data_IF_288569264356
#
_entry.id   IF_288569264356
#
_cell.length_a   1.000
_cell.length_b   1.000
_cell.length_c   1.000
_cell.angle_alpha   90.00
_cell.angle_beta   90.00
_cell.angle_gamma   90.00
#
_symmetry.space_group_name_H-M   'P 1'
#
loop_
_entity.id
_entity.type
_entity.pdbx_description
1 polymer ?
#
# COMPACT_ATOMS: atom_id res chain seq x y z
N UNK A 1 -30.99 -13.69 -34.70
CA UNK A 1 -29.88 -13.46 -34.81
C UNK A 1 -29.03 -12.37 -34.36
N UNK A 2 -29.63 -11.54 -33.06
CA UNK A 2 -29.18 -10.48 -32.41
C UNK A 2 -27.87 -11.08 -31.46
N UNK A 3 -28.37 -11.84 -31.08
CA UNK A 3 -27.87 -12.49 -29.63
C UNK A 3 -26.38 -12.56 -29.98
N UNK A 4 -26.12 -13.59 -31.01
CA UNK A 4 -24.93 -14.00 -31.79
C UNK A 4 -23.80 -12.93 -32.28
N UNK A 5 -24.40 -11.83 -32.99
CA UNK A 5 -23.69 -10.61 -33.01
C UNK A 5 -22.86 -10.34 -31.70
N UNK A 6 -23.93 -9.88 -30.93
CA UNK A 6 -23.02 -9.32 -29.69
C UNK A 6 -22.16 -10.22 -29.12
N UNK A 7 -22.25 -11.61 -29.08
CA UNK A 7 -21.17 -12.10 -28.10
C UNK A 7 -20.06 -12.01 -29.14
N UNK A 8 -19.86 -12.36 -30.65
CA UNK A 8 -18.75 -11.97 -32.23
C UNK A 8 -18.24 -10.74 -31.46
N UNK A 9 -18.84 -9.69 -30.69
CA UNK A 9 -18.40 -8.30 -30.84
C UNK A 9 -17.90 -8.45 -29.24
N UNK A 10 -18.56 -8.82 -28.37
CA UNK A 10 -17.99 -8.95 -27.23
C UNK A 10 -16.46 -9.37 -26.97
N UNK A 11 -16.48 -10.75 -27.77
CA UNK A 11 -15.31 -11.30 -27.84
C UNK A 11 -14.04 -10.69 -28.60
N UNK A 12 -13.92 -10.35 -29.74
CA UNK A 12 -13.61 -8.80 -30.66
C UNK A 12 -12.65 -7.80 -29.66
N UNK A 13 -13.93 -7.38 -28.86
CA UNK A 13 -13.30 -6.50 -27.93
C UNK A 13 -12.68 -6.68 -26.63
N UNK A 14 -12.80 -7.82 -26.56
CA UNK A 14 -11.96 -8.58 -25.14
C UNK A 14 -10.46 -8.96 -25.78
N UNK A 15 -10.12 -9.38 -26.96
CA UNK A 15 -8.89 -9.44 -27.81
C UNK A 15 -8.44 -8.33 -28.02
N UNK A 16 -9.23 -7.19 -28.58
CA UNK A 16 -8.67 -5.63 -28.89
C UNK A 16 -7.67 -5.14 -27.52
N UNK A 17 -8.54 -5.72 -26.43
CA UNK A 17 -8.20 -4.83 -24.89
C UNK A 17 -7.01 -5.59 -24.87
N UNK A 18 -6.74 -7.16 -25.02
CA UNK A 18 -5.76 -7.79 -24.54
C UNK A 18 -4.55 -7.74 -25.09
N UNK A 19 -5.04 -7.19 -26.66
CA UNK A 19 -3.75 -7.24 -27.41
C UNK A 19 -2.72 -5.70 -27.17
N UNK A 20 -4.04 -4.33 -26.85
CA UNK A 20 -3.43 -3.03 -26.09
C UNK A 20 -2.41 -3.47 -25.33
N UNK A 21 -3.06 -4.31 -24.03
CA UNK A 21 -2.53 -4.56 -22.48
C UNK A 21 -1.01 -4.74 -22.69
N UNK A 22 -1.15 -5.94 -23.57
CA UNK A 22 0.18 -6.23 -24.24
C UNK A 22 0.95 -5.46 -24.90
N UNK A 23 0.43 -4.80 -26.14
CA UNK A 23 1.28 -3.66 -26.73
C UNK A 23 2.01 -2.55 -25.64
N UNK A 24 1.09 -2.29 -24.43
CA UNK A 24 1.15 -1.76 -23.71
C UNK A 24 2.56 -2.06 -22.61
N UNK A 25 2.16 -3.16 -22.08
CA UNK A 25 3.75 -4.06 -21.40
C UNK A 25 4.52 -4.50 -22.23
N UNK A 26 4.56 -4.45 -23.02
CA UNK A 26 5.91 -4.30 -24.69
C UNK A 26 6.66 -3.11 -24.20
N UNK A 27 5.32 -2.06 -24.31
CA UNK A 27 6.55 -0.33 -24.43
C UNK A 27 6.90 0.03 -23.32
N UNK A 28 6.44 -0.29 -21.92
CA UNK A 28 6.49 -0.25 -20.75
C UNK A 28 7.96 -1.53 -20.31
N UNK A 29 8.48 -2.80 -20.94
CA UNK A 29 9.46 -3.21 -20.67
C UNK A 29 10.68 -2.75 -21.54
N UNK A 30 10.55 -2.14 -22.48
CA UNK A 30 11.25 -1.69 -23.59
C UNK A 30 12.00 -0.38 -23.00
N UNK A 31 10.92 0.65 -22.56
CA UNK A 31 11.16 1.59 -21.87
C UNK A 31 12.06 1.17 -20.38
N UNK A 32 11.84 -0.08 -19.61
CA UNK A 32 12.63 -0.24 -18.33
C UNK A 32 14.09 -0.56 -18.69
N UNK A 33 13.77 -1.51 -19.70
CA UNK A 33 15.37 -1.96 -20.21
C UNK A 33 16.37 -1.24 -20.99
N UNK A 34 15.26 0.41 -21.83
CA UNK A 34 16.40 1.04 -22.06
C UNK A 34 16.74 2.00 -21.02
N UNK A 35 16.26 2.14 -20.06
CA UNK A 35 16.42 2.48 -18.25
C UNK A 35 17.23 2.01 -17.63
N UNK A 36 17.18 0.65 -17.87
CA UNK A 36 18.50 0.06 -17.05
C UNK A 36 19.47 -0.24 -17.66
N UNK A 37 19.69 0.11 -19.15
CA UNK A 37 21.23 0.13 -19.81
C UNK A 37 21.93 1.42 -19.58
N UNK A 38 21.01 2.64 -19.17
CA UNK A 38 21.29 3.76 -18.63
C UNK A 38 21.55 3.55 -17.24
N UNK A 39 21.35 2.82 -16.66
CA UNK A 39 21.30 3.12 -15.05
C UNK A 39 22.44 1.94 -14.50
N UNK A 40 23.75 2.17 -14.41
CA UNK A 40 24.63 1.50 -13.61
C UNK A 40 24.39 2.06 -12.16
N UNK A 41 23.43 1.55 -11.70
CA UNK A 41 23.36 1.52 -10.06
C UNK A 41 24.32 0.45 -9.42
N UNK A 42 24.89 0.66 -8.97
CA UNK A 42 26.11 0.24 -7.90
C UNK A 42 25.43 -0.17 -6.84
N UNK A 43 24.16 -0.88 -6.62
CA UNK A 43 23.66 -1.22 -5.51
C UNK A 43 24.59 -1.73 -4.38
N UNK A 44 25.79 -2.27 -4.30
CA UNK A 44 26.69 -3.19 -3.85
C UNK A 44 27.05 -1.76 -2.71
N UNK A 45 26.98 -0.73 -3.12
CA UNK A 45 27.57 0.86 -2.00
C UNK A 45 26.16 1.39 -1.35
N UNK A 46 24.65 0.97 -1.68
CA UNK A 46 23.50 1.77 -1.49
C UNK A 46 23.38 0.99 0.35
N UNK A 47 24.18 1.29 1.38
CA UNK A 47 23.63 1.19 2.60
C UNK A 47 22.84 2.37 2.57
N UNK A 48 20.93 2.34 2.57
CA UNK A 48 20.55 3.59 3.55
C UNK A 48 21.03 4.40 4.51
N UNK A 49 21.64 5.24 4.97
CA UNK A 49 21.44 5.83 6.37
C UNK A 49 19.83 5.90 6.97
N UNK A 50 20.01 5.16 8.38
CA UNK A 50 18.95 4.75 8.51
C UNK A 50 18.38 5.45 9.91
N UNK A 51 18.62 6.94 9.53
CA UNK A 51 18.38 8.20 10.25
C UNK A 51 17.66 8.94 9.63
N UNK A 52 16.17 9.04 10.11
CA UNK A 52 15.46 10.41 9.75
C UNK A 52 15.46 11.16 10.88
N UNK A 53 16.72 12.37 10.36
CA UNK A 53 16.36 13.15 11.69
C UNK A 53 15.50 14.44 11.79
N UNK A 54 14.55 14.57 10.67
CA UNK A 54 13.77 15.43 10.66
C UNK A 54 12.45 15.37 11.46
N UNK A 55 11.92 15.93 11.86
CA UNK A 55 10.56 15.83 12.83
C UNK A 55 9.45 15.31 11.59
N UNK A 56 8.68 13.71 12.09
CA UNK A 56 8.05 13.19 10.92
C UNK A 56 6.87 13.32 11.60
N UNK A 57 5.96 14.00 10.78
CA UNK A 57 4.02 13.69 11.55
C UNK A 57 3.78 13.08 9.99
N UNK A 58 2.58 12.41 10.75
CA UNK A 58 2.32 11.02 9.57
C UNK A 58 0.69 11.45 9.86
N UNK A 59 0.04 11.24 8.71
CA UNK A 59 -1.31 11.11 8.67
C UNK A 59 -1.77 9.59 8.32
N UNK A 60 -1.81 8.89 9.29
CA UNK A 60 -2.39 7.60 8.11
C UNK A 60 -3.67 7.14 8.24
N UNK A 61 -4.47 6.30 7.12
CA UNK A 61 -5.83 6.20 6.78
C UNK A 61 -5.56 4.17 6.55
N UNK A 62 -6.16 3.92 7.31
CA UNK A 62 -6.47 2.52 7.20
C UNK A 62 -7.82 1.98 6.69
N UNK A 63 -8.01 0.95 5.90
CA UNK A 63 -9.29 0.51 5.61
C UNK A 63 -9.33 -1.13 6.20
N UNK A 64 -10.58 -0.57 7.71
CA UNK A 64 -10.82 -2.10 8.10
C UNK A 64 -12.18 -2.56 7.67
N UNK A 65 -12.43 -3.45 7.32
CA UNK A 65 -13.48 -3.88 7.03
C UNK A 65 -14.04 -4.82 8.01
N UNK A 66 -15.03 -4.31 9.21
CA UNK A 66 -15.00 -4.91 10.43
C UNK A 66 -14.87 -6.12 10.59
N UNK A 67 -14.28 -7.04 10.88
CA UNK A 67 -13.78 -8.18 11.48
C UNK A 67 -13.68 -8.35 12.81
N UNK A 68 -14.85 -8.55 14.04
CA UNK A 68 -14.09 -9.22 15.32
C UNK A 68 -12.59 -10.04 15.59
N UNK A 69 -12.56 -10.69 14.97
CA UNK A 69 -10.94 -11.59 14.54
C UNK A 69 -9.75 -10.80 13.90
N UNK A 70 -10.49 -10.01 13.38
CA UNK A 70 -8.86 -9.43 12.63
C UNK A 70 -8.58 -7.68 13.80
N UNK A 71 -9.18 -7.91 14.65
CA UNK A 71 -8.89 -6.53 15.42
C UNK A 71 -7.85 -6.46 15.95
N UNK A 72 -6.75 -7.68 16.21
CA UNK A 72 -5.73 -7.90 16.73
C UNK A 72 -4.52 -7.64 15.82
N UNK A 73 -4.97 -7.99 14.32
CA UNK A 73 -4.36 -7.37 13.55
C UNK A 73 -4.02 -5.79 13.32
N UNK A 74 -5.49 -4.92 12.79
CA UNK A 74 -5.66 -3.75 12.89
C UNK A 74 -5.07 -3.19 14.44
N UNK A 75 -5.02 -3.58 15.24
CA UNK A 75 -4.56 -2.94 16.80
C UNK A 75 -2.73 -2.93 16.30
N UNK A 76 -2.58 -4.10 15.98
CA UNK A 76 -0.67 -4.52 15.60
C UNK A 76 -0.32 -3.57 14.54
N UNK A 77 -1.13 -3.07 13.48
CA UNK A 77 -0.62 -2.32 11.94
C UNK A 77 -0.74 -0.45 12.89
N UNK A 78 -1.67 -0.17 14.09
CA UNK A 78 -1.98 0.71 14.57
C UNK A 78 -0.73 1.06 15.61
N UNK A 79 -0.24 0.42 16.24
CA UNK A 79 1.03 0.22 17.13
C UNK A 79 2.29 0.59 16.50
N UNK A 80 2.35 -0.17 15.07
CA UNK A 80 3.57 -0.26 14.16
C UNK A 80 4.03 1.21 13.82
N UNK A 81 2.46 2.03 13.16
CA UNK A 81 2.61 3.33 13.08
C UNK A 81 2.98 3.96 14.21
N UNK A 82 2.42 4.09 15.44
CA UNK A 82 2.76 4.51 16.81
C UNK A 82 4.41 4.30 16.58
N UNK A 83 5.48 3.80 16.68
CA UNK A 83 6.41 3.42 16.60
C UNK A 83 7.36 4.11 15.60
N UNK A 84 7.02 3.93 14.48
CA UNK A 84 7.33 5.22 13.52
C UNK A 84 7.46 6.47 13.93
N UNK A 85 6.20 7.07 14.21
CA UNK A 85 6.23 8.45 14.99
C UNK A 85 5.20 8.71 16.02
N UNK A 86 5.66 9.22 16.98
CA UNK A 86 5.00 9.60 17.67
C UNK A 86 3.72 10.84 17.44
N UNK A 87 4.23 11.57 16.60
CA UNK A 87 3.32 12.72 15.94
C UNK A 87 2.31 11.68 14.93
N UNK A 88 1.67 11.30 14.96
CA UNK A 88 0.55 10.23 13.95
C UNK A 88 -0.80 10.38 14.10
N UNK A 89 -1.47 11.00 12.93
CA UNK A 89 -2.88 10.99 13.47
C UNK A 89 -3.45 9.59 12.38
N UNK A 90 -4.03 8.30 13.14
CA UNK A 90 -4.73 7.34 12.52
C UNK A 90 -6.44 7.60 12.49
N UNK A 91 -6.30 7.52 11.26
CA UNK A 91 -7.65 7.73 10.34
C UNK A 91 -8.02 5.92 9.89
N UNK A 92 -9.45 5.26 10.41
CA UNK A 92 -9.65 4.07 10.28
C UNK A 92 -10.94 4.18 9.69
N UNK A 93 -10.91 3.93 8.31
CA UNK A 93 -12.16 3.94 7.45
C UNK A 93 -13.11 2.84 7.86
N UNK A 94 -13.87 2.38 8.15
CA UNK A 94 -14.77 0.65 8.59
C UNK A 94 -16.48 0.83 7.69
N UNK A 95 -16.63 -0.07 7.55
CA UNK A 95 -18.30 -0.18 7.04
C UNK A 95 -19.32 -0.08 8.03
N UNK A 96 -20.20 0.07 8.15
CA UNK A 96 -21.16 0.34 9.17
C UNK A 96 -20.92 -0.72 10.23
N UNK A 97 -21.07 -0.51 11.19
CA UNK A 97 -20.96 -1.12 12.53
C UNK A 97 -21.77 -0.44 13.76
N UNK A 98 -22.16 -1.22 14.56
CA UNK A 98 -23.17 -1.23 15.78
C UNK A 98 -22.35 -0.23 16.66
N UNK A 99 -23.17 0.19 17.48
CA UNK A 99 -22.35 1.01 18.72
C UNK A 99 -21.47 -0.20 20.07
N UNK A 100 -21.74 -1.33 19.91
CA UNK A 100 -21.31 -2.23 20.36
C UNK A 100 -19.79 -2.30 20.27
N UNK A 101 -20.13 -2.53 18.92
CA UNK A 101 -18.33 -2.92 18.03
C UNK A 101 -17.69 -1.40 17.66
N UNK A 102 -18.07 -0.54 17.27
CA UNK A 102 -17.58 0.85 17.61
C UNK A 102 -16.68 0.59 19.00
N UNK A 103 -17.54 0.72 20.51
CA UNK A 103 -16.74 0.52 21.70
C UNK A 103 -15.74 -0.50 21.49
N UNK A 104 -16.12 -1.54 20.89
CA UNK A 104 -15.21 -2.49 21.59
C UNK A 104 -13.60 -2.44 20.47
N UNK A 105 -13.77 -1.43 19.07
CA UNK A 105 -12.65 -0.97 18.61
C UNK A 105 -12.24 -0.04 18.90
N UNK A 106 -12.75 1.18 20.01
CA UNK A 106 -11.89 2.10 20.53
C UNK A 106 -11.29 1.52 22.09
N UNK A 107 -12.01 0.73 22.53
CA UNK A 107 -10.89 -0.15 23.80
C UNK A 107 -9.87 -0.42 23.43
N UNK A 108 -10.16 -1.13 22.30
CA UNK A 108 -8.39 -2.01 21.68
C UNK A 108 -7.66 -1.11 21.30
N UNK A 109 -7.83 0.33 20.50
CA UNK A 109 -7.10 1.31 20.12
C UNK A 109 -6.61 2.54 20.95
N UNK A 110 -5.30 3.01 20.70
CA UNK A 110 -4.95 4.10 21.65
C UNK A 110 -6.11 5.59 21.23
N UNK A 111 -5.92 6.29 22.00
CA UNK A 111 -6.46 8.15 21.77
C UNK A 111 -6.10 7.99 20.44
N UNK A 112 -5.19 8.48 19.99
CA UNK A 112 -4.72 9.04 18.41
C UNK A 112 -5.12 8.38 17.27
N UNK A 113 -6.37 7.77 17.66
CA UNK A 113 -6.78 6.68 16.78
C UNK A 113 -8.63 7.28 16.09
N UNK A 114 -9.10 7.68 14.87
CA UNK A 114 -10.28 8.55 15.14
C UNK A 114 -10.81 6.80 14.03
N UNK A 115 -12.17 6.51 14.24
CA UNK A 115 -13.01 5.74 13.76
C UNK A 115 -14.14 6.30 12.54
N UNK A 116 -13.70 5.87 11.66
CA UNK A 116 -14.33 6.76 10.85
C UNK A 116 -15.58 5.40 9.93
N UNK A 117 -16.96 5.89 10.28
CA UNK A 117 -17.62 4.73 9.94
C UNK A 117 -18.34 5.29 8.42
N UNK A 118 -18.36 4.07 7.45
CA UNK A 118 -18.82 4.50 6.34
C UNK A 118 -20.06 3.87 6.02
N UNK A 119 -21.19 4.59 6.22
CA UNK A 119 -22.78 4.03 5.75
C UNK A 119 -22.75 3.78 4.15
N UNK A 120 -23.62 2.53 4.16
CA UNK A 120 -23.96 2.41 2.45
C UNK A 120 -22.66 2.27 1.28
N UNK A 121 -21.62 1.31 1.75
CA UNK A 121 -20.81 0.94 1.14
C UNK A 121 -21.55 0.61 -0.14
N UNK A 122 -21.35 0.63 -1.30
CA UNK A 122 -22.52 -0.14 -2.41
C UNK A 122 -21.35 -1.24 -2.55
N UNK A 123 -19.94 -1.50 -2.47
CA UNK A 123 -18.98 -2.40 -2.43
C UNK A 123 -17.87 -2.54 -1.65
N UNK A 124 -17.80 -3.75 -0.90
CA UNK A 124 -17.02 -3.62 -0.13
C UNK A 124 -15.47 -3.73 -0.61
N UNK A 125 -14.69 -3.67 -1.21
CA UNK A 125 -13.71 -3.48 -2.14
C UNK A 125 -13.83 -1.60 -2.47
N UNK A 126 -14.51 -0.99 -2.39
CA UNK A 126 -15.00 0.54 -2.55
C UNK A 126 -14.32 1.08 -1.13
N UNK A 127 -13.94 0.56 0.10
CA UNK A 127 -13.88 1.18 1.22
C UNK A 127 -11.92 1.09 0.99
N UNK A 128 -11.40 0.90 0.31
CA UNK A 128 -9.92 1.38 0.34
C UNK A 128 -9.72 2.88 -0.40
N UNK A 129 -10.83 3.27 -0.66
CA UNK A 129 -10.71 4.51 -1.80
C UNK A 129 -11.31 5.82 -0.68
N UNK A 130 -11.80 5.49 0.24
CA UNK A 130 -12.81 6.69 0.96
C UNK A 130 -11.96 7.22 1.68
N UNK A 131 -10.36 7.18 1.87
CA UNK A 131 -9.62 8.23 2.49
C UNK A 131 -9.00 8.75 1.38
N UNK A 132 -9.52 8.52 -0.02
CA UNK A 132 -8.65 9.89 -0.64
C UNK A 132 -9.37 11.47 -0.73
N UNK A 133 -10.53 11.54 0.00
CA UNK A 133 -11.63 12.80 0.51
C UNK A 133 -10.59 13.29 1.43
N UNK A 134 -10.18 12.27 2.69
CA UNK A 134 -9.93 13.06 3.44
C UNK A 134 -8.47 13.65 3.43
N UNK A 135 -7.32 12.58 2.94
CA UNK A 135 -6.21 12.79 2.43
C UNK A 135 -5.68 14.30 1.19
N UNK A 136 -7.14 14.47 0.32
CA UNK A 136 -6.65 15.22 -0.57
C UNK A 136 -7.42 17.02 0.71
N UNK A 137 -7.88 16.80 1.17
CA UNK A 137 -8.56 18.39 2.68
C UNK A 137 -7.29 18.50 3.41
N UNK A 138 -6.32 17.32 3.54
CA UNK A 138 -5.82 17.66 4.48
C UNK A 138 -3.92 17.98 3.84
N UNK A 139 -3.80 17.72 2.00
CA UNK A 139 -2.99 18.30 1.56
C UNK A 139 -2.03 19.73 1.86
N UNK A 140 -3.11 20.26 2.24
CA UNK A 140 -2.78 22.00 2.07
C UNK A 140 -2.28 22.23 3.66
N UNK A 141 -2.07 21.49 4.54
CA UNK A 141 -1.46 21.30 6.08
C UNK A 141 0.09 20.94 5.85
N UNK A 142 0.81 22.25 5.81
CA UNK A 142 2.10 22.07 6.12
C UNK A 142 2.72 21.63 6.89
N UNK A 143 2.13 21.07 8.10
CA UNK A 143 2.79 20.38 9.13
C UNK A 143 2.76 18.96 9.12
N UNK A 144 1.74 18.59 8.09
CA UNK A 144 1.96 17.12 7.99
C UNK A 144 3.30 16.68 7.07
N UNK A 145 4.13 15.73 7.11
CA UNK A 145 5.04 15.19 6.18
C UNK A 145 4.68 14.02 5.70
N UNK A 146 4.10 13.07 5.46
CA UNK A 146 3.68 12.27 5.51
C UNK A 146 2.37 11.63 5.46
N UNK A 147 2.00 11.29 4.41
CA UNK A 147 0.53 10.40 4.06
C UNK A 147 0.95 9.02 3.84
N UNK A 148 0.15 7.77 4.65
CA UNK A 148 0.14 6.64 4.66
C UNK A 148 -1.10 5.84 4.47
N UNK A 149 -1.24 5.47 3.70
CA UNK A 149 -2.59 4.15 3.44
C UNK A 149 -2.22 2.49 3.55
N UNK A 150 -2.86 2.33 4.46
CA UNK A 150 -2.82 0.43 4.88
C UNK A 150 -4.17 0.13 4.67
N UNK A 151 -3.97 -1.15 4.39
CA UNK A 151 -4.97 -2.10 4.31
C UNK A 151 -4.67 -2.60 5.97
N UNK A 152 -5.71 -3.41 6.94
CA UNK A 152 -5.57 -4.01 8.29
C UNK A 152 -4.82 -4.77 8.35
N UNK A 153 -4.62 -5.50 7.56
CA UNK A 153 -3.54 -7.11 7.47
C UNK A 153 -2.10 -6.35 6.47
N UNK A 154 -1.36 -5.19 6.38
CA UNK A 154 -0.14 -4.79 6.27
C UNK A 154 0.73 -4.12 7.27
N UNK A 155 1.58 -4.66 7.78
CA UNK A 155 2.42 -4.06 8.79
C UNK A 155 3.56 -3.73 7.64
N UNK A 156 3.97 -2.09 8.61
CA UNK A 156 5.00 -1.32 7.50
C UNK A 156 5.79 -1.32 9.51
N UNK A 157 6.93 -1.37 9.58
CA UNK A 157 8.05 -1.47 10.72
C UNK A 157 8.80 0.27 10.51
N UNK A 158 9.46 0.41 11.62
CA UNK A 158 10.38 1.38 11.53
C UNK A 158 11.51 1.79 10.37
N UNK A 159 11.88 0.62 9.93
CA UNK A 159 12.93 0.46 8.80
C UNK A 159 12.73 0.27 7.65
N UNK A 160 11.16 -0.12 7.62
CA UNK A 160 10.67 -0.09 6.46
C UNK A 160 10.18 1.77 6.08
N UNK A 161 9.80 2.01 6.26
CA UNK A 161 9.93 3.64 6.82
C UNK A 161 11.01 4.52 5.97
N UNK A 162 11.76 4.13 7.15
CA UNK A 162 13.60 4.82 7.31
C UNK A 162 13.85 4.44 5.48
N UNK A 163 14.05 2.95 5.06
CA UNK A 163 14.19 2.71 4.20
C UNK A 163 13.68 3.41 2.83
N UNK A 164 12.20 3.51 3.15
CA UNK A 164 11.43 4.31 2.00
C UNK A 164 11.60 5.83 1.95
N UNK A 165 12.00 6.64 3.28
CA UNK A 165 12.40 7.98 3.04
C UNK A 165 13.51 8.13 2.78
N UNK A 166 14.36 7.38 2.74
CA UNK A 166 16.06 7.58 2.05
C UNK A 166 16.31 7.07 0.92
N UNK A 167 15.53 5.87 0.30
CA UNK A 167 15.25 5.24 -1.11
C UNK A 167 14.98 6.68 -1.72
N UNK A 168 13.81 7.23 -1.14
CA UNK A 168 12.97 8.37 -1.53
C UNK A 168 13.61 9.63 -2.18
N UNK A 169 14.93 10.24 -1.29
CA UNK A 169 15.58 11.52 -1.32
C UNK A 169 16.61 10.77 -2.53
N UNK A 170 17.23 9.47 -2.51
CA UNK A 170 18.36 9.52 -3.81
C UNK A 170 17.39 9.08 -5.15
N UNK A 171 16.57 8.27 -5.28
CA UNK A 171 15.21 8.08 -6.48
C UNK A 171 15.09 9.43 -7.21
N UNK A 172 14.75 10.38 -6.31
CA UNK A 172 14.37 11.88 -6.64
C UNK A 172 14.56 12.14 -8.03
N UNK A 173 16.00 12.20 -7.76
CA UNK A 173 16.70 13.03 -9.03
C UNK A 173 16.70 12.16 -10.54
N UNK A 174 15.98 10.34 -10.20
CA UNK A 174 16.65 9.69 -11.32
C UNK A 174 14.35 9.78 -12.01
N UNK A 175 13.57 10.51 -11.11
CA UNK A 175 12.47 10.60 -11.05
C UNK A 175 11.82 8.80 -10.91
N UNK A 176 12.38 8.09 -10.10
CA UNK A 176 11.60 6.88 -9.32
C UNK A 176 11.36 7.33 -8.21
N UNK A 177 10.31 5.73 -7.91
CA UNK A 177 9.30 6.06 -6.66
C UNK A 177 10.19 4.69 -6.05
N UNK A 178 10.89 4.33 -4.67
CA UNK A 178 10.79 3.23 -4.17
C UNK A 178 9.68 2.73 -3.59
N UNK A 179 9.54 1.27 -3.99
CA UNK A 179 8.28 0.48 -3.72
C UNK A 179 8.92 -0.86 -2.49
N UNK A 180 7.39 -1.27 -2.28
CA UNK A 180 8.11 -2.54 -1.11
C UNK A 180 7.33 -3.69 -2.01
N UNK A 181 7.93 -4.97 -1.80
CA UNK A 181 7.90 -6.15 -1.61
C UNK A 181 6.56 -7.00 -0.48
N UNK A 182 5.33 -7.14 -0.80
CA UNK A 182 4.74 -7.41 0.01
C UNK A 182 5.02 -9.36 0.36
N UNK A 183 5.30 -9.32 1.48
CA UNK A 183 5.37 -11.00 1.76
C UNK A 183 4.73 -11.38 2.95
N UNK A 184 4.41 -12.81 2.54
CA UNK A 184 3.93 -13.35 3.85
C UNK A 184 4.38 -14.69 4.49
N UNK A 185 3.78 -14.84 5.37
CA UNK A 185 5.02 -16.49 6.48
C UNK A 185 3.63 -17.51 5.93
N UNK A 186 4.91 -18.09 5.49
CA UNK A 186 4.24 -19.52 4.99
C UNK A 186 3.72 -20.33 6.24
N UNK A 187 2.97 -20.96 7.34
CA UNK A 187 2.76 -21.52 8.13
C UNK A 187 3.42 -22.79 8.05
N UNK A 188 3.37 -23.61 6.97
CA UNK A 188 4.30 -24.82 6.43
C UNK A 188 5.62 -24.81 6.73
N UNK A 189 6.50 -24.04 6.59
CA UNK A 189 7.82 -23.92 6.27
C UNK A 189 8.21 -22.25 7.48
N UNK A 190 7.92 -21.69 7.83
CA UNK A 190 7.90 -20.16 8.17
C UNK A 190 8.76 -19.32 7.88
N UNK A 191 8.57 -19.68 5.71
CA UNK A 191 9.10 -18.79 5.53
C UNK A 191 8.62 -17.21 4.79
N UNK A 192 9.74 -16.17 4.46
CA UNK A 192 8.66 -15.17 4.03
C UNK A 192 8.85 -15.55 2.15
N UNK A 193 7.31 -15.28 1.77
CA UNK A 193 6.84 -15.44 0.20
C UNK A 193 6.32 -14.12 -0.21
N UNK A 194 6.75 -13.75 -1.01
CA UNK A 194 6.45 -12.68 -1.91
C UNK A 194 5.65 -13.03 -2.94
N UNK A 195 4.15 -12.21 -2.72
CA UNK A 195 2.93 -12.29 -3.02
C UNK A 195 2.55 -11.81 -4.31
N UNK A 196 3.07 -10.48 -4.26
CA UNK A 196 2.85 -10.01 -5.22
C UNK A 196 3.58 -10.48 -6.84
N UNK A 197 4.03 -11.41 -7.07
CA UNK A 197 4.49 -11.38 -8.12
C UNK A 197 3.82 -12.91 -8.60
N UNK A 198 3.27 -12.52 -9.55
CA UNK A 198 2.48 -13.25 -10.43
C UNK A 198 3.26 -13.17 -11.60
N UNK A 199 4.11 -14.23 -11.94
CA UNK A 199 4.74 -14.96 -12.80
C UNK A 199 6.21 -14.69 -12.75
N UNK A 200 7.17 -15.34 -12.49
CA UNK A 200 8.84 -15.65 -13.22
C UNK A 200 9.37 -14.42 -13.32
N UNK A 201 9.62 -13.35 -12.39
CA UNK A 201 10.73 -12.44 -12.40
C UNK A 201 11.31 -12.90 -10.78
N UNK A 202 12.73 -14.01 -11.07
CA UNK A 202 13.64 -14.43 -10.41
C UNK A 202 13.91 -12.99 -9.90
N UNK A 203 13.75 -12.40 -9.18
CA UNK A 203 14.36 -11.38 -8.50
C UNK A 203 15.16 -12.09 -7.10
N UNK A 204 16.51 -12.50 -7.65
CA UNK A 204 17.62 -12.84 -6.52
C UNK A 204 17.57 -11.60 -5.44
N UNK A 205 16.58 -12.63 -4.24
CA UNK A 205 16.41 -11.38 -3.04
C UNK A 205 18.00 -11.45 -2.51
N UNK A 206 19.25 -10.91 -2.33
CA UNK A 206 20.02 -10.95 -1.49
C UNK A 206 19.91 -10.54 -0.16
N UNK A 207 19.54 -11.21 0.77
CA UNK A 207 19.27 -11.45 1.86
C UNK A 207 20.29 -11.47 2.34
N UNK A 208 21.57 -10.39 2.38
CA UNK A 208 22.74 -10.65 3.30
C UNK A 208 22.15 -9.56 4.68
#
# INVERSE_FOLDING_TARGET
>A
MTIYLLERLRKFFKSLGKKELKIHDFIILKKFKEREKNFSLNFENFKPEIQVSEKVKIVAAISFFFDKNKIHNLKKVCNSLIEISKDVEINIFTNHISEDQKKALTENLKENVEIIVIDNIVHNRLLPWYHLNLMKSLFKREDITHFIYLEDDILIDKNNFNYWVNSRKILKKYNLIPGFVRTEVNELDNQLYAIDFVKKIIIKICLE
#
